data_IF_881165614476
#
_entry.id   IF_881165614476
#
_cell.length_a   1.000
_cell.length_b   1.000
_cell.length_c   1.000
_cell.angle_alpha   90.00
_cell.angle_beta   90.00
_cell.angle_gamma   90.00
#
_symmetry.space_group_name_H-M   'P 1'
#
loop_
_entity.id
_entity.type
_entity.pdbx_description
1 polymer ?
#
# COMPACT_ATOMS: atom_id res chain seq x y z
N UNK A 1 -11.56 -14.36 -26.95
CA UNK A 1 -12.02 -13.67 -25.70
C UNK A 1 -11.05 -13.60 -24.23
N UNK A 2 -9.87 -12.63 -24.80
CA UNK A 2 -8.81 -12.72 -23.52
C UNK A 2 -9.47 -11.41 -22.46
N UNK A 3 -10.17 -12.02 -21.75
CA UNK A 3 -10.66 -11.51 -20.26
C UNK A 3 -9.13 -11.25 -19.42
N UNK A 4 -8.40 -9.81 -19.41
CA UNK A 4 -8.13 -8.75 -18.94
C UNK A 4 -8.18 -8.96 -17.57
N UNK A 5 -7.06 -10.21 -17.04
CA UNK A 5 -7.46 -10.68 -15.64
C UNK A 5 -6.84 -9.11 -15.03
N UNK A 6 -7.38 -8.61 -14.88
CA UNK A 6 -6.99 -7.70 -13.91
C UNK A 6 -6.09 -7.94 -12.68
N UNK A 7 -5.15 -7.82 -12.53
CA UNK A 7 -4.25 -8.24 -11.43
C UNK A 7 -4.81 -8.09 -10.02
N UNK A 8 -6.05 -7.69 -9.51
CA UNK A 8 -6.25 -7.27 -8.34
C UNK A 8 -6.27 -8.49 -7.18
N UNK A 9 -5.66 -7.40 -5.72
CA UNK A 9 -5.25 -8.37 -4.97
C UNK A 9 -6.50 -9.22 -4.11
N UNK A 10 -6.59 -9.87 -3.81
CA UNK A 10 -7.98 -10.78 -3.07
C UNK A 10 -7.94 -9.87 -2.05
N UNK A 11 -9.17 -9.70 -1.40
CA UNK A 11 -10.07 -9.07 -0.19
C UNK A 11 -9.65 -9.37 0.68
N UNK A 12 -8.68 -9.07 1.82
CA UNK A 12 -8.14 -9.23 2.85
C UNK A 12 -9.62 -10.61 3.79
N UNK A 13 -11.18 -10.37 3.75
CA UNK A 13 -11.95 -11.00 4.15
C UNK A 13 -11.82 -12.86 3.73
N UNK A 14 -11.35 -12.35 2.35
CA UNK A 14 -11.59 -13.54 1.04
C UNK A 14 -10.26 -14.97 2.16
N UNK A 15 -9.33 -14.01 2.22
CA UNK A 15 -8.07 -14.38 2.82
C UNK A 15 -8.70 -15.38 4.48
N UNK A 16 -9.23 -14.70 5.30
CA UNK A 16 -9.76 -15.12 6.28
C UNK A 16 -11.04 -16.32 6.25
N UNK A 17 -11.62 -15.87 5.28
CA UNK A 17 -12.48 -17.44 5.24
C UNK A 17 -11.99 -18.98 4.73
N UNK A 18 -10.75 -18.28 4.16
CA UNK A 18 -9.92 -19.26 3.29
C UNK A 18 -8.85 -20.36 4.59
N UNK A 19 -8.41 -19.12 5.42
CA UNK A 19 -7.78 -19.54 6.63
C UNK A 19 -9.17 -20.34 7.73
N UNK A 20 -10.28 -19.74 7.37
CA UNK A 20 -11.02 -20.58 8.53
C UNK A 20 -11.68 -22.31 7.97
N UNK A 21 -11.40 -21.94 7.04
CA UNK A 21 -11.92 -23.32 5.98
C UNK A 21 -10.61 -24.18 6.45
N UNK A 22 -9.44 -23.66 6.02
CA UNK A 22 -8.24 -24.50 5.84
C UNK A 22 -8.32 -24.93 7.59
N UNK A 23 -8.46 -24.39 8.65
CA UNK A 23 -7.83 -24.64 9.72
C UNK A 23 -9.47 -25.80 10.82
N UNK A 24 -10.50 -24.85 10.39
CA UNK A 24 -11.23 -25.59 10.91
C UNK A 24 -12.30 -25.91 10.30
N UNK A 25 -12.26 -26.46 9.31
CA UNK A 25 -13.16 -27.53 7.90
C UNK A 25 -12.43 -28.62 7.70
N UNK A 26 -10.75 -27.97 7.58
CA UNK A 26 -9.78 -29.56 7.42
C UNK A 26 -9.62 -29.25 6.11
N UNK A 27 -9.89 -28.45 5.07
CA UNK A 27 -9.78 -28.58 3.63
C UNK A 27 -8.42 -28.77 3.12
N UNK A 28 -8.29 -29.19 2.04
CA UNK A 28 -6.95 -29.56 1.54
C UNK A 28 -6.68 -28.47 0.60
N UNK A 29 -5.50 -27.31 0.64
CA UNK A 29 -5.54 -26.32 -0.61
C UNK A 29 -5.41 -26.31 -2.06
N UNK A 30 -5.90 -27.66 -2.56
CA UNK A 30 -6.04 -27.83 -3.74
C UNK A 30 -7.52 -27.63 -3.93
N UNK A 31 -8.15 -27.95 -3.29
CA UNK A 31 -9.38 -27.61 -3.02
C UNK A 31 -10.23 -26.25 -3.03
N UNK A 32 -9.50 -25.80 -1.56
CA UNK A 32 -9.44 -24.61 -1.59
C UNK A 32 -8.82 -23.47 -2.92
N UNK A 33 -8.30 -23.82 -3.50
CA UNK A 33 -7.24 -23.22 -4.60
C UNK A 33 -8.47 -22.96 -5.90
N UNK A 34 -9.47 -24.50 -6.08
CA UNK A 34 -10.39 -24.15 -6.89
C UNK A 34 -11.14 -22.99 -6.59
N UNK A 35 -11.95 -23.44 -4.69
CA UNK A 35 -13.14 -22.67 -4.77
C UNK A 35 -13.21 -21.11 -4.61
N UNK A 36 -11.79 -20.86 -4.49
CA UNK A 36 -11.75 -19.22 -4.08
C UNK A 36 -10.99 -18.60 -5.37
N UNK A 37 -10.96 -19.57 -6.69
CA UNK A 37 -9.94 -19.03 -7.64
C UNK A 37 -8.60 -18.60 -7.51
N UNK A 38 -8.27 -18.92 -7.06
CA UNK A 38 -6.31 -18.29 -6.40
C UNK A 38 -5.75 -19.81 -6.51
N UNK A 39 -4.59 -19.49 -6.77
CA UNK A 39 -3.59 -20.62 -7.05
C UNK A 39 -3.15 -20.68 -5.81
N UNK A 40 -2.65 -22.34 -5.58
CA UNK A 40 -2.20 -22.71 -4.21
C UNK A 40 -1.03 -22.28 -3.70
N UNK A 41 -0.09 -21.70 -3.94
CA UNK A 41 1.17 -20.76 -4.04
C UNK A 41 0.26 -19.48 -3.31
N UNK A 42 -0.86 -18.73 -3.60
CA UNK A 42 -1.62 -17.46 -2.73
C UNK A 42 -1.98 -18.38 -1.87
N UNK A 43 -2.89 -19.47 -1.49
CA UNK A 43 -2.99 -19.75 -0.51
C UNK A 43 -1.93 -20.23 0.53
N UNK A 44 -0.70 -20.62 0.25
CA UNK A 44 0.21 -21.12 0.82
C UNK A 44 0.97 -19.84 1.34
N UNK A 45 0.89 -19.03 0.81
CA UNK A 45 1.60 -17.30 1.50
C UNK A 45 0.47 -17.07 2.60
N UNK A 46 -0.66 -17.00 1.91
CA UNK A 46 -1.95 -16.78 3.39
C UNK A 46 -1.55 -17.51 4.52
N UNK A 47 -1.18 -18.88 4.58
CA UNK A 47 -1.15 -19.73 5.65
C UNK A 47 -0.02 -19.63 6.37
N UNK A 48 1.12 -18.99 5.45
CA UNK A 48 2.64 -18.87 5.99
C UNK A 48 2.44 -17.37 7.00
N UNK A 49 1.90 -16.63 6.19
CA UNK A 49 1.76 -15.32 6.96
C UNK A 49 0.91 -15.28 8.18
N UNK A 50 -0.36 -16.19 8.34
CA UNK A 50 -1.22 -16.05 9.24
C UNK A 50 -0.18 -17.09 10.24
N UNK A 51 0.76 -17.97 10.43
CA UNK A 51 1.25 -18.36 11.24
C UNK A 51 2.84 -17.62 11.65
N UNK A 52 3.04 -16.91 10.44
CA UNK A 52 3.91 -15.93 11.05
C UNK A 52 3.62 -15.05 12.17
N UNK A 53 2.07 -14.31 12.30
CA UNK A 53 2.20 -12.82 12.39
C UNK A 53 0.63 -12.90 13.20
N UNK A 54 0.22 -13.81 13.05
CA UNK A 54 -1.54 -14.32 13.95
C UNK A 54 -2.55 -13.72 12.99
N UNK A 55 -2.18 -12.42 12.14
CA UNK A 55 -2.90 -11.96 11.30
C UNK A 55 -2.89 -11.97 10.06
N UNK A 56 -3.85 -12.03 9.14
CA UNK A 56 -3.32 -11.40 7.71
C UNK A 56 -3.44 -10.11 7.58
N UNK A 57 -2.18 -9.38 7.21
CA UNK A 57 -2.22 -8.12 7.20
C UNK A 57 -1.42 -7.76 5.90
N UNK A 58 -2.28 -7.12 5.05
CA UNK A 58 -1.78 -6.83 3.57
C UNK A 58 -0.34 -5.86 3.58
N UNK A 59 1.01 -6.24 3.00
CA UNK A 59 2.18 -5.47 3.08
C UNK A 59 1.76 -3.96 2.22
N UNK A 60 1.84 -3.34 3.25
CA UNK A 60 1.55 -1.67 2.58
C UNK A 60 2.86 -1.33 2.45
N UNK A 61 2.65 -0.76 1.51
CA UNK A 61 4.37 -0.12 0.52
C UNK A 61 4.48 0.88 1.46
N UNK A 62 5.12 0.89 1.95
CA UNK A 62 5.87 2.31 2.53
C UNK A 62 5.84 3.00 1.15
N UNK A 63 5.17 4.00 0.69
CA UNK A 63 5.90 5.03 -0.26
C UNK A 63 6.59 6.09 0.30
N UNK A 64 8.38 5.44 0.07
CA UNK A 64 9.10 6.93 0.82
C UNK A 64 8.96 7.79 -0.01
N UNK A 65 8.41 9.45 0.44
CA UNK A 65 8.04 10.21 0.43
C UNK A 65 9.96 10.69 -0.02
N UNK A 66 9.66 11.03 -1.18
CA UNK A 66 10.82 11.45 -1.83
C UNK A 66 11.33 12.93 -1.65
N UNK A 67 10.25 13.65 -0.99
CA UNK A 67 10.95 15.12 -0.68
C UNK A 67 10.78 14.94 1.56
N UNK A 68 11.31 15.97 1.97
CA UNK A 68 12.03 15.88 3.14
C UNK A 68 10.30 17.32 3.80
N UNK A 69 9.36 16.84 4.24
CA UNK A 69 8.07 17.39 5.08
C UNK A 69 8.73 18.31 6.03
N UNK A 70 9.72 17.73 6.66
CA UNK A 70 10.17 18.76 7.73
C UNK A 70 10.62 19.97 7.06
N UNK A 71 11.21 20.40 6.23
CA UNK A 71 11.95 21.60 5.26
C UNK A 71 10.63 22.33 4.69
N UNK A 72 9.81 21.94 4.76
CA UNK A 72 8.87 22.80 4.18
C UNK A 72 7.64 23.04 5.20
N UNK A 73 7.77 22.86 5.77
CA UNK A 73 7.38 22.99 7.64
C UNK A 73 8.16 24.07 7.75
N UNK A 74 9.25 23.98 8.29
CA UNK A 74 9.65 25.05 8.63
C UNK A 74 10.32 26.70 7.41
N UNK A 75 9.76 26.07 6.43
CA UNK A 75 9.39 27.54 5.35
C UNK A 75 7.90 27.77 5.59
N UNK A 76 6.82 27.28 5.70
CA UNK A 76 5.92 27.35 6.55
C UNK A 76 5.99 28.65 7.49
N UNK A 77 6.65 28.10 8.32
CA UNK A 77 6.70 29.00 9.81
C UNK A 77 7.52 30.48 9.39
N UNK A 78 8.05 30.44 8.41
CA UNK A 78 9.08 31.82 7.78
C UNK A 78 7.83 32.47 7.07
N UNK A 79 7.13 31.63 6.42
CA UNK A 79 6.33 32.38 4.91
C UNK A 79 4.60 32.20 5.54
N UNK A 80 3.96 32.30 6.31
CA UNK A 80 2.71 31.48 6.12
C UNK A 80 2.01 31.98 5.17
N UNK A 81 1.98 32.99 4.78
CA UNK A 81 0.93 33.67 3.93
C UNK A 81 1.83 33.50 1.95
N UNK A 82 2.66 32.52 1.89
CA UNK A 82 3.06 32.43 0.57
C UNK A 82 1.70 31.32 -0.06
N UNK A 83 2.24 31.75 -1.31
CA UNK A 83 1.42 30.57 -1.91
C UNK A 83 1.86 28.88 -2.66
N UNK A 84 1.43 28.37 -2.84
CA UNK A 84 1.98 26.81 -3.19
C UNK A 84 2.59 27.22 -4.19
N UNK A 85 2.82 27.96 -4.68
CA UNK A 85 3.70 28.10 -6.11
C UNK A 85 5.20 28.50 -5.72
N UNK A 86 5.08 29.58 -4.48
CA UNK A 86 6.83 29.70 -3.74
C UNK A 86 7.27 28.82 -3.10
N UNK A 87 6.64 27.94 -2.61
CA UNK A 87 6.83 26.52 -1.60
C UNK A 87 7.61 25.89 -2.40
N UNK A 88 6.85 25.75 -3.43
CA UNK A 88 7.26 24.46 -4.55
C UNK A 88 8.49 24.99 -5.14
N UNK A 89 8.30 26.47 -5.76
CA UNK A 89 9.75 26.79 -6.22
C UNK A 89 11.16 26.76 -5.48
N UNK A 90 10.51 27.32 -4.26
CA UNK A 90 11.62 27.13 -3.14
C UNK A 90 11.85 26.02 -2.62
N UNK A 91 11.38 25.00 -2.91
CA UNK A 91 12.15 23.58 -2.34
C UNK A 91 12.74 23.13 -3.78
N UNK A 92 12.57 23.66 -4.83
CA UNK A 92 12.90 22.78 -5.96
C UNK A 92 14.39 23.65 -6.11
N UNK A 93 14.58 24.80 -5.66
CA UNK A 93 16.13 25.63 -5.93
C UNK A 93 16.22 25.12 -4.24
N UNK A 94 16.23 24.75 -3.18
CA UNK A 94 16.82 24.31 -1.87
C UNK A 94 17.53 22.66 -2.64
N UNK A 95 16.46 21.81 -2.81
CA UNK A 95 16.69 20.23 -2.80
C UNK A 95 16.86 19.62 -4.25
N UNK A 96 17.03 20.91 -5.37
CA UNK A 96 16.86 20.10 -6.77
C UNK A 96 16.21 19.17 -7.28
N UNK A 97 15.11 18.90 -6.67
CA UNK A 97 14.09 18.05 -6.74
C UNK A 97 12.55 18.69 -6.68
N UNK A 98 12.34 18.53 -8.08
CA UNK A 98 11.00 18.74 -8.45
C UNK A 98 9.72 18.13 -7.90
N UNK A 99 8.91 19.12 -7.38
CA UNK A 99 7.92 18.69 -6.25
C UNK A 99 6.56 19.07 -7.07
N UNK A 100 5.13 18.37 -6.97
CA UNK A 100 4.05 18.78 -7.29
C UNK A 100 3.08 19.75 -6.15
N UNK A 101 2.56 20.51 -6.98
CA UNK A 101 1.80 21.66 -6.09
C UNK A 101 0.86 20.52 -4.82
N UNK A 102 0.31 19.56 -5.28
CA UNK A 102 -0.02 18.33 -4.94
C UNK A 102 0.20 17.88 -3.61
N UNK A 103 1.58 17.33 -3.87
CA UNK A 103 2.81 17.05 -3.09
C UNK A 103 2.58 18.00 -2.00
N UNK A 104 3.11 19.76 -2.11
CA UNK A 104 3.39 20.38 -1.53
C UNK A 104 2.16 20.71 -0.48
N UNK A 105 1.25 20.69 -0.48
CA UNK A 105 -0.50 20.81 -0.23
C UNK A 105 -0.50 20.10 0.58
N UNK A 106 -0.08 18.77 0.24
CA UNK A 106 -0.22 17.30 1.38
C UNK A 106 0.96 17.26 2.21
N UNK A 107 1.57 18.03 2.54
CA UNK A 107 3.30 18.47 3.36
C UNK A 107 3.45 19.48 4.47
N UNK A 108 2.47 20.58 4.01
CA UNK A 108 1.61 21.58 4.95
C UNK A 108 0.69 20.88 6.02
#
# INVERSE_FOLDING_TARGET
>A
MEVAATRQHAHQNTAYHCLLAYYKLGYFKQHLAHVFNKSERTLSNWIKTYEQTGVFQRAKRTSERTFSRTWLLSYYSDHPLAYLDKYQAAFTRAHHIAISKTSTYSAL
#
